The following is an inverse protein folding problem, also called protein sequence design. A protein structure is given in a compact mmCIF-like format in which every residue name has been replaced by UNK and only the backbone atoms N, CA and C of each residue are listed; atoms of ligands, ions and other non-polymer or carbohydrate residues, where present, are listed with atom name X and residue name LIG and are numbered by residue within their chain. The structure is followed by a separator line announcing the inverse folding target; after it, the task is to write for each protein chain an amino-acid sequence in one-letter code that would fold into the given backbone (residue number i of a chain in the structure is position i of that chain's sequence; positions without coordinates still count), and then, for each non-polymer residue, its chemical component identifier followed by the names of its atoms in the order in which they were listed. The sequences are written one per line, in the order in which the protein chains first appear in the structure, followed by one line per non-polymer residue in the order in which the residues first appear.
data_IF_731177402631
#
_entry.id   IF_731177402631
#
_cell.length_a   1.000
_cell.length_b   1.000
_cell.length_c   1.000
_cell.angle_alpha   90.00
_cell.angle_beta   90.00
_cell.angle_gamma   90.00
#
_symmetry.space_group_name_H-M   'P 1'
#
loop_
_entity.id
_entity.type
_entity.pdbx_description
1 polymer ?
#
# COMPACT_ATOMS: atom_id res chain seq x y z
N UNK A 1 -35.98 -23.42 12.16
CA UNK A 1 -34.78 -22.96 11.82
C UNK A 1 -33.74 -22.59 11.03
N UNK A 2 -34.03 -22.89 9.56
CA UNK A 2 -32.68 -22.62 8.20
C UNK A 2 -32.86 -20.76 8.51
N UNK A 3 -34.42 -20.26 8.46
CA UNK A 3 -34.21 -19.14 8.25
C UNK A 3 -32.96 -18.24 8.98
N UNK A 4 -33.08 -18.16 10.73
CA UNK A 4 -32.22 -17.93 11.55
C UNK A 4 -30.94 -17.95 11.49
N UNK A 5 -30.73 -19.45 10.39
CA UNK A 5 -29.10 -19.70 10.26
C UNK A 5 -28.89 -18.65 9.78
N UNK A 6 -29.55 -18.47 8.67
CA UNK A 6 -29.26 -17.24 7.19
C UNK A 6 -28.85 -16.13 7.91
N UNK A 7 -30.17 -15.85 8.60
CA UNK A 7 -29.71 -14.28 8.99
C UNK A 7 -28.46 -14.16 9.82
N UNK A 8 -28.29 -14.99 10.81
CA UNK A 8 -26.98 -14.83 11.39
C UNK A 8 -25.75 -14.90 10.46
N UNK A 9 -25.56 -15.92 9.08
CA UNK A 9 -25.24 -15.76 8.47
C UNK A 9 -24.33 -14.73 7.63
N UNK A 10 -25.53 -14.29 7.11
CA UNK A 10 -25.72 -13.14 6.19
C UNK A 10 -24.88 -11.95 7.62
N UNK A 11 -25.51 -11.77 8.88
CA UNK A 11 -25.05 -10.65 10.04
C UNK A 11 -23.23 -10.69 9.84
N UNK A 12 -22.75 -11.82 9.98
CA UNK A 12 -21.06 -12.34 10.12
C UNK A 12 -20.53 -11.56 8.44
N UNK A 13 -21.07 -11.49 7.20
CA UNK A 13 -20.68 -11.00 6.23
C UNK A 13 -20.28 -9.63 6.37
N UNK A 14 -21.19 -8.49 7.09
CA UNK A 14 -21.41 -6.96 7.63
C UNK A 14 -20.10 -6.83 7.67
N UNK A 15 -19.81 -7.79 8.93
CA UNK A 15 -18.89 -7.34 10.43
C UNK A 15 -18.05 -7.92 9.66
N UNK A 16 -17.50 -8.05 8.47
CA UNK A 16 -16.07 -8.08 7.82
C UNK A 16 -15.47 -6.84 7.86
N UNK A 17 -14.14 -6.00 8.09
CA UNK A 17 -14.48 -5.16 7.62
C UNK A 17 -13.17 -5.11 6.42
N UNK A 18 -14.13 -4.49 5.41
CA UNK A 18 -13.70 -4.45 3.66
C UNK A 18 -12.60 -3.62 3.57
N UNK A 19 -11.68 -3.31 4.43
CA UNK A 19 -10.96 -2.43 4.46
C UNK A 19 -9.16 -3.20 4.75
N UNK A 20 -8.98 -4.67 4.96
CA UNK A 20 -7.82 -4.97 4.95
C UNK A 20 -7.30 -5.07 3.38
N UNK A 21 -6.61 -4.20 3.03
CA UNK A 21 -5.64 -3.41 1.98
C UNK A 21 -4.54 -4.66 2.22
N UNK A 22 -4.45 -5.63 2.22
CA UNK A 22 -2.80 -6.49 2.21
C UNK A 22 -1.95 -6.22 1.37
N UNK A 23 -0.92 -5.73 1.88
CA UNK A 23 0.39 -5.17 1.98
C UNK A 23 1.24 -6.42 1.96
N UNK A 24 1.86 -6.78 1.25
CA UNK A 24 3.20 -8.28 1.06
C UNK A 24 4.54 -7.21 1.66
N UNK A 25 5.81 -7.43 1.81
CA UNK A 25 6.97 -7.28 1.61
C UNK A 25 7.37 -7.36 0.49
N UNK A 26 8.06 -6.41 0.04
CA UNK A 26 8.45 -6.66 -1.06
C UNK A 26 7.68 -5.58 -2.47
N UNK A 27 6.31 -5.24 -2.20
CA UNK A 27 5.62 -5.36 -2.83
C UNK A 27 5.75 -3.48 -3.22
N UNK A 28 5.38 -3.63 -4.87
CA UNK A 28 5.63 -2.19 -5.44
C UNK A 28 4.00 -1.65 -5.58
N UNK A 29 3.86 -0.68 -4.87
CA UNK A 29 2.71 0.23 -4.62
C UNK A 29 2.58 1.90 -5.52
N UNK A 30 1.45 2.25 -6.04
CA UNK A 30 1.70 3.24 -6.31
C UNK A 30 0.78 4.20 -5.78
N UNK A 31 1.12 5.07 -5.01
CA UNK A 31 0.38 5.92 -3.91
C UNK A 31 0.56 7.26 -4.41
N UNK A 32 -0.59 8.50 -5.04
CA UNK A 32 -0.22 9.94 -4.88
C UNK A 32 0.41 10.15 -6.10
N UNK A 33 0.51 8.73 -7.17
CA UNK A 33 1.10 8.84 -8.22
C UNK A 33 3.18 8.95 -8.16
N UNK A 34 3.02 8.64 -6.91
CA UNK A 34 4.87 8.32 -6.52
C UNK A 34 4.45 6.62 -6.62
N UNK A 35 5.62 5.67 -6.83
CA UNK A 35 5.83 4.18 -6.27
C UNK A 35 6.87 4.25 -5.77
N UNK A 36 6.82 3.46 -4.53
CA UNK A 36 7.38 2.74 -3.49
C UNK A 36 7.04 1.28 -3.65
N UNK A 37 8.42 0.66 -2.59
CA UNK A 37 8.35 -0.71 -2.36
C UNK A 37 7.98 -0.65 -1.28
N UNK A 38 7.66 -1.69 -0.48
CA UNK A 38 7.25 -1.81 1.12
C UNK A 38 7.96 -2.59 1.83
N UNK A 39 8.96 -1.88 2.32
CA UNK A 39 9.84 -2.40 3.08
C UNK A 39 9.37 -3.34 4.29
N UNK A 40 8.39 -3.00 5.06
CA UNK A 40 7.68 -3.72 6.09
C UNK A 40 6.60 -3.16 6.48
N UNK A 41 5.68 -4.50 6.14
CA UNK A 41 4.17 -4.24 6.32
C UNK A 41 3.78 -3.98 7.93
N UNK A 42 4.42 -4.53 9.00
CA UNK A 42 4.11 -4.89 10.15
C UNK A 42 4.47 -3.11 10.77
N UNK A 43 5.53 -3.18 10.23
CA UNK A 43 5.28 -1.28 10.54
C UNK A 43 5.31 -0.19 10.10
N UNK A 44 4.54 -0.88 8.53
CA UNK A 44 4.29 0.39 7.56
C UNK A 44 5.37 1.17 6.86
N UNK A 45 6.31 0.67 6.34
CA UNK A 45 7.27 1.05 6.05
C UNK A 45 7.43 1.16 4.42
N UNK A 46 7.76 2.26 4.14
CA UNK A 46 8.00 2.36 2.27
C UNK A 46 9.53 2.85 1.95
N UNK A 47 9.87 1.99 0.82
CA UNK A 47 11.17 3.08 0.52
C UNK A 47 10.48 3.84 -1.21
N UNK A 48 10.92 4.80 -1.63
CA UNK A 48 10.46 5.85 -2.49
C UNK A 48 11.31 4.94 -3.87
N UNK A 49 10.83 4.67 -4.96
CA UNK A 49 11.32 4.24 -6.37
C UNK A 49 11.70 5.21 -7.47
N UNK A 50 10.38 5.79 -7.46
CA UNK A 50 10.32 7.01 -8.34
C UNK A 50 8.55 7.60 -8.41
N UNK A 51 9.02 8.82 -9.03
CA UNK A 51 6.98 9.54 -9.62
C UNK A 51 7.38 9.54 -10.82
N UNK A 52 5.98 9.40 -11.40
CA UNK A 52 5.56 9.73 -12.80
C UNK A 52 5.55 11.17 -12.74
N UNK A 53 6.03 11.57 -14.32
CA UNK A 53 5.67 12.78 -14.66
C UNK A 53 5.83 14.19 -14.25
N UNK A 54 7.03 14.14 -12.74
CA UNK A 54 7.19 15.27 -12.55
C UNK A 54 8.78 15.96 -13.07
N UNK A 55 8.74 17.01 -13.44
CA UNK A 55 9.78 18.08 -13.98
C UNK A 55 9.80 19.20 -13.00
N UNK A 56 10.99 19.37 -12.46
CA UNK A 56 11.66 20.21 -11.05
C UNK A 56 12.08 19.34 -10.34
N UNK A 57 11.66 19.95 -9.30
CA UNK A 57 11.53 19.87 -7.68
C UNK A 57 10.63 18.68 -7.25
N UNK A 58 11.37 17.57 -6.63
CA UNK A 58 10.64 16.25 -6.63
C UNK A 58 10.96 16.09 -5.16
N UNK A 59 9.33 16.54 -4.01
CA UNK A 59 9.83 16.18 -2.75
C UNK A 59 9.35 15.12 -2.57
N UNK A 60 9.96 14.22 -1.79
CA UNK A 60 9.68 12.88 -1.30
C UNK A 60 9.10 12.76 0.27
N UNK A 61 7.97 12.77 0.46
CA UNK A 61 6.67 13.01 1.76
C UNK A 61 7.49 12.06 2.91
N UNK A 62 7.37 12.53 4.20
CA UNK A 62 7.97 11.51 5.06
C UNK A 62 7.16 10.26 5.23
N UNK A 63 5.66 11.12 5.32
CA UNK A 63 4.33 9.79 5.32
C UNK A 63 3.74 9.89 4.26
N UNK A 64 2.78 9.13 3.80
CA UNK A 64 2.16 8.40 2.73
C UNK A 64 0.70 8.00 3.22
N UNK A 65 -0.27 8.17 3.61
CA UNK A 65 -1.17 8.14 3.61
C UNK A 65 -1.95 6.81 2.11
N UNK A 66 -2.61 5.93 2.46
CA UNK A 66 -2.73 5.18 1.08
C UNK A 66 -4.24 5.39 0.98
N UNK A 67 -5.18 6.10 1.49
CA UNK A 67 -6.32 6.45 1.07
C UNK A 67 -7.81 5.84 1.48
N UNK A 68 -7.11 4.01 2.02
CA UNK A 68 -7.65 3.27 2.84
C UNK A 68 -7.28 2.59 4.17
N UNK A 69 -7.08 3.97 5.21
CA UNK A 69 -6.85 3.62 6.16
C UNK A 69 -5.43 3.31 7.29
N UNK A 70 -4.64 3.30 6.56
CA UNK A 70 -2.76 2.33 6.64
C UNK A 70 -1.85 3.95 6.06
N UNK A 71 -1.40 4.60 7.27
CA UNK A 71 -0.35 5.59 6.91
C UNK A 71 0.95 4.98 6.96
N UNK A 72 1.93 4.85 5.57
CA UNK A 72 3.13 4.51 5.64
C UNK A 72 4.47 5.62 6.02
N UNK A 73 4.93 5.38 6.65
CA UNK A 73 6.61 6.21 7.00
C UNK A 73 7.41 5.74 5.84
N UNK A 74 7.79 6.46 4.98
CA UNK A 74 8.95 6.41 4.00
C UNK A 74 10.23 6.40 4.55
N UNK A 75 10.99 5.11 4.39
CA UNK A 75 12.30 5.55 5.71
C UNK A 75 13.47 4.93 4.64
N UNK A 76 13.25 5.27 3.26
CA UNK A 76 14.38 5.30 2.28
C UNK A 76 14.54 5.34 0.88
N UNK A 77 15.35 5.61 0.22
CA UNK A 77 15.04 6.29 -1.34
C UNK A 77 15.72 4.68 -1.81
N UNK A 78 15.15 4.24 -2.84
CA UNK A 78 15.68 1.99 -3.70
C UNK A 78 15.67 3.17 -5.34
N UNK A 79 17.07 2.70 -5.80
CA UNK A 79 16.73 2.69 -7.13
C UNK A 79 16.91 0.99 -7.78
N UNK A 80 15.48 1.54 -8.56
CA UNK A 80 15.70 -0.47 -9.50
C UNK A 80 16.33 -0.18 -10.93
N UNK A 81 17.22 -0.62 -10.60
CA UNK A 81 18.16 -0.42 -11.78
C UNK A 81 17.91 -1.50 -13.05
N UNK A 82 17.22 -1.13 -14.03
CA UNK A 82 16.76 -2.29 -14.54
C UNK A 82 18.16 -2.78 -15.42
N UNK A 83 18.55 -4.30 -15.26
CA UNK A 83 19.65 -4.48 -16.34
C UNK A 83 19.51 -4.22 -17.30
N UNK A 84 20.44 -3.00 -17.64
CA UNK A 84 20.97 -2.81 -18.95
C UNK A 84 21.86 -3.94 -19.87
N UNK A 85 21.36 -4.59 -20.49
CA UNK A 85 21.76 -5.69 -20.93
C UNK A 85 22.39 -5.08 -22.25
N UNK A 86 23.90 -4.14 -22.46
CA UNK A 86 24.98 -4.19 -23.80
C UNK A 86 24.91 -4.45 -24.53
#
# INVERSE_FOLDING_TARGET
MVKTKLFLLALLFVVIPKGLYAYTNGQIVKINHMNYKVTSVDLHYLAFLNADNVVGELVIPETVPDGHGTTFTVTGVTYMGGMIVR
#
